data_IF_682126231535
#
_entry.id   IF_682126231535
#
_cell.length_a   1.000
_cell.length_b   1.000
_cell.length_c   1.000
_cell.angle_alpha   90.00
_cell.angle_beta   90.00
_cell.angle_gamma   90.00
#
_symmetry.space_group_name_H-M   'P 1'
#
loop_
_entity.id
_entity.type
_entity.pdbx_description
1 polymer ?
#
# COMPACT_ATOMS: atom_id res chain seq x y z
N UNK A 1 -26.70 0.04 -24.69
CA UNK A 1 -27.20 0.81 -23.07
C UNK A 1 -25.99 0.93 -22.36
N UNK A 2 -25.56 1.88 -21.82
CA UNK A 2 -24.67 2.34 -21.21
C UNK A 2 -24.34 1.07 -20.02
N UNK A 3 -23.97 -0.01 -20.21
CA UNK A 3 -23.79 -0.91 -19.27
C UNK A 3 -23.79 -0.62 -17.45
N UNK A 4 -24.71 -0.95 -16.79
CA UNK A 4 -25.09 -0.62 -15.09
C UNK A 4 -23.65 -0.98 -14.79
N UNK A 5 -22.94 -0.17 -14.42
CA UNK A 5 -21.03 -0.30 -13.44
C UNK A 5 -21.45 -0.26 -12.40
N UNK A 6 -22.63 0.01 -11.63
CA UNK A 6 -22.96 0.09 -10.35
C UNK A 6 -22.39 -1.71 -9.63
N UNK A 7 -22.84 -2.50 -9.90
CA UNK A 7 -22.35 -3.51 -9.96
C UNK A 7 -21.04 -3.83 -10.04
N UNK A 8 -20.33 -3.77 -11.08
CA UNK A 8 -19.03 -3.87 -11.03
C UNK A 8 -18.01 -3.34 -9.87
N UNK A 9 -18.63 -1.91 -9.62
CA UNK A 9 -18.10 -0.59 -8.42
C UNK A 9 -18.05 -1.75 -7.05
N UNK A 10 -19.57 -1.95 -6.95
CA UNK A 10 -19.50 -2.78 -5.87
C UNK A 10 -18.71 -3.92 -5.77
N UNK A 11 -18.22 -4.53 -6.74
CA UNK A 11 -17.41 -5.80 -6.91
C UNK A 11 -16.13 -5.36 -6.44
N UNK A 12 -15.82 -3.93 -7.09
CA UNK A 12 -13.54 -3.74 -6.45
C UNK A 12 -14.41 -3.08 -5.03
N UNK A 13 -15.24 -2.96 -4.60
CA UNK A 13 -15.15 -2.70 -3.15
C UNK A 13 -15.19 -3.90 -2.26
N UNK A 14 -15.82 -4.61 -2.90
CA UNK A 14 -15.61 -5.66 -1.88
C UNK A 14 -14.10 -7.01 -1.84
N UNK A 15 -14.10 -6.88 -2.62
CA UNK A 15 -12.56 -7.39 -3.05
C UNK A 15 -11.72 -6.36 -2.25
N UNK A 16 -11.51 -5.67 -2.39
CA UNK A 16 -10.34 -4.14 -1.51
C UNK A 16 -10.85 -4.58 0.36
N UNK A 17 -12.18 -4.93 0.22
CA UNK A 17 -12.64 -5.34 1.66
C UNK A 17 -11.88 -6.46 2.30
N UNK A 18 -12.18 -7.22 1.81
CA UNK A 18 -11.80 -8.93 1.52
C UNK A 18 -10.16 -8.75 2.02
N UNK A 19 -9.35 -8.09 0.56
CA UNK A 19 -7.95 -7.86 0.76
C UNK A 19 -7.50 -7.51 1.83
N UNK A 20 -8.44 -6.43 2.64
CA UNK A 20 -7.78 -5.44 3.23
C UNK A 20 -7.95 -6.19 5.00
N UNK A 21 -8.69 -7.13 4.97
CA UNK A 21 -9.09 -7.98 6.23
C UNK A 21 -7.86 -9.32 6.19
N UNK A 22 -7.87 -9.40 4.89
CA UNK A 22 -6.57 -10.90 5.15
C UNK A 22 -5.50 -10.00 5.41
N UNK A 23 -5.03 -8.31 5.45
CA UNK A 23 -3.87 -8.49 5.74
C UNK A 23 -3.28 -8.91 6.99
N UNK A 24 -2.22 -8.95 7.38
CA UNK A 24 -1.15 -9.83 8.69
C UNK A 24 -1.02 -8.90 9.82
N UNK A 25 -2.30 -7.93 9.59
CA UNK A 25 -2.38 -6.87 10.70
C UNK A 25 -2.99 -7.59 12.02
N UNK A 26 -3.28 -8.65 12.56
CA UNK A 26 -3.81 -9.73 13.50
C UNK A 26 -2.59 -10.08 14.40
N UNK A 27 -1.43 -9.94 13.93
CA UNK A 27 -0.06 -10.55 14.69
C UNK A 27 0.28 -10.18 16.09
N UNK A 28 -0.92 -9.62 16.51
CA UNK A 28 0.01 -8.60 17.70
C UNK A 28 0.53 -9.23 19.10
N UNK A 29 1.54 -10.33 18.56
CA UNK A 29 2.47 -10.63 19.38
C UNK A 29 4.02 -11.36 19.11
N UNK A 30 4.16 -11.01 17.34
CA UNK A 30 5.68 -11.90 17.06
C UNK A 30 6.17 -10.41 16.58
N UNK A 31 7.56 -9.55 17.34
CA UNK A 31 7.72 -8.56 16.74
C UNK A 31 7.77 -8.86 15.14
N UNK A 32 7.54 -8.15 14.33
CA UNK A 32 7.50 -8.27 12.49
C UNK A 32 8.97 -8.08 12.46
N UNK A 33 9.95 -8.00 12.80
CA UNK A 33 11.45 -8.34 12.80
C UNK A 33 11.89 -9.69 12.77
N UNK A 34 11.30 -10.48 13.74
CA UNK A 34 11.49 -11.97 13.68
C UNK A 34 11.83 -12.51 12.20
N UNK A 35 11.09 -12.82 11.90
CA UNK A 35 11.22 -13.48 10.29
C UNK A 35 12.10 -12.73 9.58
N UNK A 36 12.53 -11.24 9.34
CA UNK A 36 13.35 -10.53 8.46
C UNK A 36 14.70 -10.65 8.80
N UNK A 37 15.05 -11.23 10.57
CA UNK A 37 16.36 -11.79 10.79
C UNK A 37 16.87 -13.02 10.17
N UNK A 38 15.34 -13.82 10.33
CA UNK A 38 15.64 -15.22 9.61
C UNK A 38 16.25 -15.85 8.12
N UNK A 39 15.42 -14.58 6.90
CA UNK A 39 15.68 -14.30 6.12
C UNK A 39 16.71 -13.53 5.57
N UNK A 40 17.29 -12.78 6.39
CA UNK A 40 18.42 -12.03 5.98
C UNK A 40 19.62 -12.57 5.61
N UNK A 41 19.16 -14.23 6.01
CA UNK A 41 20.67 -15.09 5.64
C UNK A 41 20.56 -15.85 4.46
N UNK A 42 19.42 -15.66 3.51
CA UNK A 42 19.18 -16.21 2.22
C UNK A 42 19.32 -15.25 1.66
N UNK A 43 20.57 -16.01 0.45
CA UNK A 43 20.94 -14.90 -0.61
C UNK A 43 20.26 -14.63 -1.86
N UNK A 44 19.09 -14.75 -1.72
CA UNK A 44 17.93 -14.54 -2.90
C UNK A 44 16.91 -13.21 -2.51
N UNK A 45 17.06 -11.90 -3.68
CA UNK A 45 15.87 -10.85 -3.02
C UNK A 45 15.04 -10.91 -3.50
N UNK A 46 14.22 -12.18 -2.92
CA UNK A 46 12.75 -12.40 -2.97
C UNK A 46 11.96 -11.23 -2.42
N UNK A 47 10.85 -10.42 -2.66
CA UNK A 47 10.33 -9.04 -2.21
C UNK A 47 9.93 -9.76 -0.90
N UNK A 48 10.15 -9.27 0.26
CA UNK A 48 10.14 -9.52 1.63
C UNK A 48 8.46 -10.16 1.71
N UNK A 49 8.19 -11.48 1.95
CA UNK A 49 6.73 -12.56 1.63
C UNK A 49 6.11 -11.56 2.36
N UNK A 50 5.73 -10.50 3.24
CA UNK A 50 4.85 -9.59 3.99
C UNK A 50 4.61 -8.39 3.05
N UNK A 51 5.43 -8.29 2.66
CA UNK A 51 4.88 -6.95 1.76
C UNK A 51 4.22 -7.22 0.11
N UNK A 52 3.79 -7.96 -0.61
CA UNK A 52 3.19 -8.55 -1.66
C UNK A 52 1.28 -8.80 -0.95
N UNK A 53 1.04 -8.86 -0.11
CA UNK A 53 -0.56 -8.24 0.50
C UNK A 53 -0.95 -7.10 0.38
N UNK A 54 0.32 -5.76 0.67
CA UNK A 54 -0.22 -4.92 0.93
C UNK A 54 0.17 -4.02 -0.58
N UNK A 55 1.04 -4.63 -1.10
CA UNK A 55 0.92 -4.32 -2.76
C UNK A 55 -0.50 -4.79 -3.70
N UNK A 56 -0.68 -5.83 -3.52
CA UNK A 56 -2.28 -6.33 -3.70
C UNK A 56 -3.16 -5.24 -3.50
N UNK A 57 -3.64 -4.51 -1.71
CA UNK A 57 -4.40 -3.90 -1.45
C UNK A 57 -4.33 -2.82 -2.24
N UNK A 58 -2.65 -1.91 -2.35
CA UNK A 58 -2.77 -0.86 -3.30
C UNK A 58 -3.45 -0.96 -4.36
N UNK A 59 -3.13 -1.95 -5.51
CA UNK A 59 -3.94 -2.13 -6.81
C UNK A 59 -5.42 -1.88 -6.45
N UNK A 60 -5.90 -2.90 -5.90
CA UNK A 60 -7.41 -2.94 -5.55
C UNK A 60 -7.85 -1.65 -5.02
N UNK A 61 -7.60 -0.60 -4.28
CA UNK A 61 -7.63 0.65 -3.66
C UNK A 61 -8.00 1.22 -5.07
N UNK A 62 -6.94 1.65 -5.49
CA UNK A 62 -6.73 2.23 -7.13
C UNK A 62 -7.97 2.13 -7.89
N UNK A 63 -7.92 0.69 -8.23
CA UNK A 63 -9.09 -0.06 -9.00
C UNK A 63 -10.54 0.73 -8.49
N UNK A 64 -11.01 0.08 -7.31
CA UNK A 64 -11.94 0.72 -6.65
C UNK A 64 -12.47 2.51 -7.06
N UNK A 65 -11.02 3.62 -6.73
CA UNK A 65 -11.28 4.68 -6.97
C UNK A 65 -11.56 5.00 -8.92
N UNK A 66 -10.56 4.03 -9.39
CA UNK A 66 -11.28 4.48 -10.69
C UNK A 66 -12.21 4.20 -11.09
N UNK A 67 -13.20 2.83 -10.52
CA UNK A 67 -14.53 2.39 -10.55
C UNK A 67 -15.76 3.19 -9.86
N UNK A 68 -14.49 4.52 -9.26
CA UNK A 68 -16.08 5.32 -8.48
C UNK A 68 -15.87 6.61 -9.92
N UNK A 69 -14.45 6.81 -10.13
CA UNK A 69 -14.26 8.38 -11.26
C UNK A 69 -15.15 7.65 -12.29
N UNK A 70 -15.31 6.57 -12.89
CA UNK A 70 -15.93 6.58 -13.91
C UNK A 70 -17.50 5.71 -13.59
N UNK A 71 -18.11 5.88 -12.78
CA UNK A 71 -19.59 6.06 -12.33
C UNK A 71 -19.86 7.47 -12.25
N UNK A 72 -18.84 8.25 -11.39
CA UNK A 72 -19.01 10.08 -11.52
C UNK A 72 -19.41 10.58 -12.71
N UNK A 73 -18.79 9.95 -13.78
CA UNK A 73 -18.46 10.66 -14.91
C UNK A 73 -19.72 9.99 -15.82
N UNK A 74 -20.20 9.10 -15.35
CA UNK A 74 -21.60 8.57 -16.38
C UNK A 74 -22.91 9.17 -16.08
N UNK A 75 -22.77 9.60 -14.18
CA UNK A 75 -23.71 10.55 -13.24
C UNK A 75 -23.35 11.41 -14.21
N UNK A 76 -22.87 12.29 -14.07
CA UNK A 76 -22.40 13.52 -14.17
C UNK A 76 -23.19 13.96 -15.95
N UNK A 77 -23.18 12.77 -17.25
CA UNK A 77 -23.37 12.55 -18.20
C UNK A 77 -25.27 12.66 -18.06
N UNK A 78 -25.33 12.09 -17.11
CA UNK A 78 -26.38 11.77 -17.29
C UNK A 78 -28.01 12.67 -16.57
N UNK A 79 -26.97 13.43 -15.28
CA UNK A 79 -28.07 14.46 -14.98
C UNK A 79 -26.54 15.47 -14.46
N UNK A 80 -27.33 16.93 -14.57
CA UNK A 80 -26.17 17.97 -13.99
C UNK A 80 -25.96 18.22 -12.90
N UNK A 81 -25.89 16.98 -12.00
CA UNK A 81 -25.82 17.18 -10.94
C UNK A 81 -24.44 17.00 -9.99
N UNK A 82 -23.83 18.09 -9.33
CA UNK A 82 -22.50 17.84 -8.32
C UNK A 82 -22.25 17.00 -7.42
N UNK A 83 -21.35 15.77 -7.81
CA UNK A 83 -20.99 14.82 -7.72
C UNK A 83 -19.56 14.57 -7.47
N UNK A 84 -18.84 15.34 -6.36
CA UNK A 84 -17.51 15.18 -6.30
C UNK A 84 -17.14 15.16 -4.55
N UNK A 85 -17.63 14.80 -3.82
CA UNK A 85 -17.26 14.63 -2.86
C UNK A 85 -16.19 13.37 -2.61
N UNK A 86 -15.18 13.79 -3.04
CA UNK A 86 -13.96 12.85 -2.76
C UNK A 86 -13.70 12.72 -1.77
N UNK A 87 -13.55 11.08 -1.33
CA UNK A 87 -13.23 10.66 -0.35
C UNK A 87 -11.74 10.91 0.47
N UNK A 88 -11.73 11.97 1.00
CA UNK A 88 -10.34 12.33 1.73
C UNK A 88 -9.54 11.08 2.54
N UNK A 89 -10.35 9.94 3.45
CA UNK A 89 -10.21 8.72 3.70
C UNK A 89 -9.29 7.75 2.76
N UNK A 90 -9.86 7.56 1.56
CA UNK A 90 -9.53 6.92 0.56
C UNK A 90 -8.24 7.25 -0.40
N UNK A 91 -8.10 8.87 -0.02
CA UNK A 91 -6.76 9.77 -0.64
C UNK A 91 -5.63 8.77 0.43
N UNK A 92 -5.80 9.17 1.45
CA UNK A 92 -4.95 9.32 2.51
C UNK A 92 -4.92 7.64 2.81
N UNK A 93 -5.11 6.69 2.68
CA UNK A 93 -5.35 5.07 2.54
C UNK A 93 -4.33 4.98 1.46
N UNK A 94 -4.22 5.94 0.07
CA UNK A 94 -3.57 5.64 -1.07
C UNK A 94 -2.07 6.06 -1.15
N UNK A 95 -2.32 7.40 -0.08
CA UNK A 95 -1.04 7.84 -0.38
C UNK A 95 0.22 6.94 0.25
N UNK A 96 -0.59 6.64 2.20
CA UNK A 96 -0.05 5.78 2.92
C UNK A 96 0.43 4.33 1.89
N UNK A 97 -0.16 3.79 1.65
CA UNK A 97 0.06 2.83 0.49
C UNK A 97 1.22 2.57 -0.41
N UNK A 98 1.25 4.31 -1.06
CA UNK A 98 2.34 4.45 -1.83
C UNK A 98 3.43 4.59 -1.55
N UNK A 99 3.76 5.26 -0.29
CA UNK A 99 5.00 5.68 0.97
C UNK A 99 5.24 3.84 1.02
N UNK A 100 4.30 3.20 1.41
CA UNK A 100 4.77 1.71 1.47
C UNK A 100 5.82 0.95 0.58
N UNK A 101 4.93 1.58 -1.15
CA UNK A 101 5.86 0.86 -1.82
C UNK A 101 6.85 1.20 -2.61
N UNK A 102 7.36 2.61 -2.29
CA UNK A 102 8.26 3.62 -2.40
C UNK A 102 9.69 3.18 -1.55
N UNK A 103 9.12 3.27 0.19
CA UNK A 103 10.02 2.65 1.13
C UNK A 103 10.35 1.23 0.70
N UNK A 104 9.53 -0.07 0.47
CA UNK A 104 9.56 -1.94 0.29
C UNK A 104 11.08 -1.52 -0.73
N UNK A 105 10.49 -0.73 -2.20
CA UNK A 105 11.13 -0.83 -3.28
C UNK A 105 13.15 0.01 -3.03
N UNK A 106 12.69 1.11 -1.91
CA UNK A 106 14.10 1.53 -1.43
C UNK A 106 14.93 0.84 -0.45
N UNK A 107 14.42 0.46 0.33
CA UNK A 107 14.79 -1.17 0.71
C UNK A 107 15.45 -1.51 0.29
N UNK A 108 14.82 -2.51 -1.06
CA UNK A 108 15.50 -3.53 -1.76
C UNK A 108 16.47 -2.87 -1.96
N UNK A 109 16.40 -2.02 -2.78
CA UNK A 109 17.76 -1.45 -3.78
C UNK A 109 18.68 -0.65 -2.64
N UNK A 110 18.62 -0.40 -1.81
CA UNK A 110 19.38 -0.40 -0.75
C UNK A 110 20.23 -1.92 -0.69
N UNK A 111 19.73 -2.81 -0.24
CA UNK A 111 20.28 -3.82 -0.04
C UNK A 111 20.87 -4.61 -0.99
N UNK A 112 20.49 -4.52 -2.37
CA UNK A 112 20.73 -4.80 -3.75
C UNK A 112 22.50 -4.31 -3.65
N UNK A 113 22.24 -2.65 -3.48
CA UNK A 113 23.94 -1.77 -3.68
C UNK A 113 24.63 -1.92 -2.74
N UNK A 114 24.23 -2.79 -1.00
CA UNK A 114 25.07 -2.86 -0.65
C UNK A 114 25.58 -4.47 -0.77
N UNK A 115 25.17 -5.09 -1.69
CA UNK A 115 26.06 -6.38 -2.49
C UNK A 115 26.79 -5.91 -3.06
N UNK A 116 27.13 -4.80 -3.76
CA UNK A 116 27.99 -4.74 -5.03
C UNK A 116 29.94 -4.59 -4.76
N UNK A 117 30.27 -5.48 -5.64
CA UNK A 117 31.96 -5.80 -5.85
C UNK A 117 32.63 -4.25 -5.32
N UNK A 118 33.27 -4.72 -4.08
CA UNK A 118 34.41 -3.65 -4.10
C UNK A 118 34.05 -2.25 -3.59
N UNK A 119 32.69 -2.29 -3.37
CA UNK A 119 32.48 -1.01 -1.94
C UNK A 119 33.08 -0.81 -0.64
N UNK A 120 33.48 0.77 -0.44
CA UNK A 120 34.17 0.70 0.89
C UNK A 120 32.95 0.38 1.96
N UNK A 121 33.73 -0.35 3.09
CA UNK A 121 33.43 -0.51 4.32
C UNK A 121 32.39 0.39 4.67
N UNK A 122 32.62 1.94 4.72
CA UNK A 122 31.49 2.82 5.32
C UNK A 122 30.01 2.75 4.36
N UNK A 123 30.49 2.86 2.92
CA UNK A 123 29.29 2.90 2.27
C UNK A 123 28.32 1.45 2.35
N UNK A 124 29.11 0.62 2.73
CA UNK A 124 27.92 -0.73 2.94
C UNK A 124 27.27 -0.49 4.42
N UNK A 125 28.05 0.32 5.36
CA UNK A 125 27.20 0.65 6.54
C UNK A 125 26.10 1.50 6.11
N UNK A 126 26.38 2.49 5.10
CA UNK A 126 25.70 4.08 5.50
C UNK A 126 24.33 3.16 4.08
N UNK A 127 24.10 2.07 3.51
CA UNK A 127 23.50 1.33 2.81
C UNK A 127 22.25 0.41 4.04
N UNK A 128 22.97 -0.17 5.03
CA UNK A 128 22.66 -0.97 6.06
C UNK A 128 21.75 -0.15 6.91
N UNK A 129 21.95 1.08 7.04
CA UNK A 129 20.94 2.16 7.62
C UNK A 129 20.09 2.93 7.21
N UNK A 130 20.33 2.91 5.80
CA UNK A 130 19.36 3.24 4.74
C UNK A 130 18.39 2.26 4.87
N UNK A 131 18.66 0.91 4.78
CA UNK A 131 17.67 -0.03 4.40
C UNK A 131 17.22 -0.43 5.64
N UNK A 132 17.59 -0.24 6.55
CA UNK A 132 16.66 0.32 8.02
C UNK A 132 15.63 1.11 8.10
N UNK A 133 16.34 1.89 7.98
CA UNK A 133 15.38 2.91 8.03
C UNK A 133 13.75 3.52 6.89
N UNK A 134 14.00 2.65 5.49
CA UNK A 134 13.24 2.31 4.89
C UNK A 134 11.78 1.46 5.39
N UNK A 135 12.81 0.27 6.31
CA UNK A 135 11.87 -0.85 6.86
C UNK A 135 11.45 -0.37 7.75
N UNK A 136 11.86 0.99 8.54
CA UNK A 136 10.77 1.62 9.56
C UNK A 136 9.77 2.53 8.87
N UNK A 137 10.07 3.08 7.69
CA UNK A 137 9.25 3.86 7.02
C UNK A 137 8.25 2.79 6.51
N UNK A 138 8.12 1.55 5.58
CA UNK A 138 7.49 0.54 5.29
C UNK A 138 6.29 0.33 6.93
N UNK A 139 6.70 0.13 7.92
CA UNK A 139 5.99 -0.05 8.86
C UNK A 139 5.04 1.39 9.36
N UNK A 140 5.86 2.41 9.29
CA UNK A 140 5.31 3.61 9.72
C UNK A 140 3.84 3.87 8.51
N UNK A 141 4.14 3.82 7.48
CA UNK A 141 3.46 3.31 6.42
C UNK A 141 2.01 2.51 6.39
N UNK A 142 2.19 1.41 7.03
CA UNK A 142 1.37 0.60 7.67
C UNK A 142 0.27 1.10 8.36
N UNK A 143 0.73 1.13 9.57
CA UNK A 143 0.07 2.04 10.83
C UNK A 143 -0.59 3.42 9.99
N UNK A 144 0.20 3.95 9.50
CA UNK A 144 -0.55 5.50 8.80
C UNK A 144 -2.19 4.61 7.62
N UNK A 145 -1.89 3.46 6.91
CA UNK A 145 -2.70 2.94 6.38
C UNK A 145 -4.03 2.33 6.97
N UNK A 146 -3.91 1.72 8.53
CA UNK A 146 -4.52 1.25 9.13
C UNK A 146 -5.46 2.41 10.02
N UNK A 147 -4.72 3.65 10.35
CA UNK A 147 -5.12 4.85 11.14
C UNK A 147 -6.55 5.54 10.08
N UNK A 148 -6.08 5.60 8.72
CA UNK A 148 -7.07 6.21 7.58
C UNK A 148 -7.83 5.69 7.65
N UNK A 149 -8.28 4.03 7.12
CA UNK A 149 -8.81 2.91 6.99
C UNK A 149 -9.67 2.86 8.07
N UNK A 150 -9.57 2.79 9.80
CA UNK A 150 -10.48 3.35 10.61
C UNK A 150 -11.32 4.41 10.83
N UNK A 151 -10.79 5.21 10.09
CA UNK A 151 -11.76 6.84 10.70
C UNK A 151 -13.11 6.05 9.73
N UNK A 152 -13.82 6.85 9.89
CA UNK A 152 -15.54 6.85 9.32
C UNK A 152 -14.86 7.72 7.99
N UNK A 153 -15.60 7.83 7.30
CA UNK A 153 -15.67 8.47 6.18
C UNK A 153 -16.14 9.59 6.51
N UNK A 154 -15.39 10.60 6.20
CA UNK A 154 -16.11 11.93 6.36
C UNK A 154 -16.36 12.46 4.70
N UNK A 155 -17.39 12.49 4.52
CA UNK A 155 -17.61 13.39 3.09
C UNK A 155 -17.77 15.28 3.64
N UNK A 156 -16.54 15.65 2.73
CA UNK A 156 -16.89 16.95 2.61
C UNK A 156 -18.46 17.09 1.52
N UNK A 157 -18.96 18.38 2.12
CA UNK A 157 -20.00 18.78 1.56
C UNK A 157 -19.94 19.26 -0.17
#
# INVERSE_FOLDING_TARGET
TPSDLRPLAAAAEERLADAVTALPLVAAGSPYNAQALVHGLSPDPAPHPQDAPWHQVRLLLRLHRYALEALAGADAASAGGSGDAVDVRLLAAGEALDRHRDASEAAAAAAQAARTPRIAPATAYALGVLHADQRHEVEAARYAFQHSWRKEPIRLP
#
